data_IF_662988874815
#
_entry.id   IF_662988874815
#
_cell.length_a   1.000
_cell.length_b   1.000
_cell.length_c   1.000
_cell.angle_alpha   90.00
_cell.angle_beta   90.00
_cell.angle_gamma   90.00
#
_symmetry.space_group_name_H-M   'P 1'
#
loop_
_entity.id
_entity.type
_entity.pdbx_description
1 polymer ?
#
# COMPACT_ATOMS: atom_id res chain seq x y z
N UNK A 1 50.74 23.71 2.74
CA UNK A 1 50.19 22.22 2.40
C UNK A 1 48.84 22.18 3.32
N UNK A 2 47.68 22.33 2.04
CA UNK A 2 46.34 22.64 1.94
C UNK A 2 46.15 20.76 2.90
N UNK A 3 45.18 20.65 3.95
CA UNK A 3 44.54 19.42 4.06
C UNK A 3 43.15 19.54 3.86
N UNK A 4 42.93 18.54 3.24
CA UNK A 4 41.76 18.00 2.43
C UNK A 4 40.39 18.37 3.53
N UNK A 5 39.15 19.09 2.97
CA UNK A 5 38.44 19.13 3.49
C UNK A 5 37.46 18.15 3.56
N UNK A 6 36.53 17.81 5.10
CA UNK A 6 35.74 16.93 4.81
C UNK A 6 34.74 16.16 4.42
N UNK A 7 34.66 15.09 3.98
CA UNK A 7 34.02 14.54 3.07
C UNK A 7 32.38 14.95 3.44
N UNK A 8 31.66 15.50 2.46
CA UNK A 8 30.02 15.44 2.07
C UNK A 8 29.37 13.94 2.32
N UNK A 9 28.61 14.00 3.41
CA UNK A 9 27.59 13.25 3.03
C UNK A 9 26.59 13.13 2.61
N UNK A 10 26.47 13.14 0.77
CA UNK A 10 25.27 13.68 -0.02
C UNK A 10 24.51 12.39 0.15
N UNK A 11 23.80 11.64 0.93
CA UNK A 11 22.64 11.19 0.96
C UNK A 11 21.24 11.85 0.07
N UNK A 12 21.42 11.50 -1.05
CA UNK A 12 20.68 11.34 -2.18
C UNK A 12 20.40 9.96 -2.55
N UNK A 13 19.40 9.35 -2.15
CA UNK A 13 19.16 8.15 -2.56
C UNK A 13 17.17 7.75 -2.38
N UNK A 14 16.38 8.25 -2.99
CA UNK A 14 14.92 8.15 -2.43
C UNK A 14 14.14 6.56 -2.46
N UNK A 15 13.07 6.85 -1.97
CA UNK A 15 12.40 5.19 -1.75
C UNK A 15 11.72 5.22 -2.87
N UNK A 16 11.31 4.06 -2.97
CA UNK A 16 10.72 3.68 -4.49
C UNK A 16 9.14 3.80 -4.24
N UNK A 17 8.70 4.08 -5.48
CA UNK A 17 7.50 4.54 -6.04
C UNK A 17 7.05 5.88 -5.59
N UNK A 18 7.38 6.90 -5.39
CA UNK A 18 6.78 8.29 -4.90
C UNK A 18 8.45 9.04 -5.10
N UNK A 19 8.26 10.06 -6.12
CA UNK A 19 8.97 10.92 -6.24
C UNK A 19 8.75 11.85 -5.31
N UNK A 20 10.04 12.34 -4.65
CA UNK A 20 9.90 13.81 -3.77
C UNK A 20 10.48 14.99 -5.02
N UNK A 21 9.72 16.15 -4.66
CA UNK A 21 9.77 17.33 -5.82
C UNK A 21 10.61 18.04 -5.96
N UNK A 22 11.87 17.39 -5.24
CA UNK A 22 13.34 17.98 -5.76
C UNK A 22 13.74 17.28 -7.04
N UNK A 23 13.71 16.39 -7.15
CA UNK A 23 14.14 15.49 -8.41
C UNK A 23 13.89 16.37 -9.37
N UNK A 24 15.08 17.09 -9.75
CA UNK A 24 15.20 17.88 -11.28
C UNK A 24 15.44 16.93 -12.50
N UNK A 25 16.10 15.98 -12.15
CA UNK A 25 16.92 15.41 -13.66
C UNK A 25 16.28 13.77 -13.57
N UNK A 26 15.21 13.94 -14.22
CA UNK A 26 14.89 12.59 -14.58
C UNK A 26 14.34 12.50 -15.71
N UNK A 27 14.63 11.98 -16.66
CA UNK A 27 14.14 12.05 -18.55
C UNK A 27 12.59 11.88 -18.70
N UNK A 28 12.22 11.29 -17.51
CA UNK A 28 10.50 11.11 -17.28
C UNK A 28 9.85 12.28 -17.66
N UNK A 29 8.71 11.87 -18.59
CA UNK A 29 7.76 13.28 -18.57
C UNK A 29 6.81 13.62 -17.30
N UNK A 30 6.87 14.85 -16.77
CA UNK A 30 6.48 15.70 -15.63
C UNK A 30 4.76 15.36 -15.84
N UNK A 31 4.25 14.77 -14.66
CA UNK A 31 2.49 15.19 -14.93
C UNK A 31 1.84 15.90 -15.80
N UNK A 32 2.38 17.28 -16.14
CA UNK A 32 1.96 18.23 -16.51
C UNK A 32 2.05 18.25 -18.19
N UNK A 33 2.70 17.31 -18.33
CA UNK A 33 3.18 16.84 -20.38
C UNK A 33 2.28 15.60 -20.26
N UNK A 34 1.55 15.02 -19.89
CA UNK A 34 0.88 13.77 -20.21
C UNK A 34 -0.24 14.22 -20.69
N UNK A 35 -1.35 13.78 -21.22
CA UNK A 35 -2.15 13.40 -22.03
C UNK A 35 -3.22 13.58 -21.37
N UNK A 36 -4.32 14.17 -21.36
CA UNK A 36 -5.54 14.12 -21.00
C UNK A 36 -6.28 12.75 -20.59
N UNK A 37 -6.29 11.98 -21.07
CA UNK A 37 -6.60 10.30 -21.30
C UNK A 37 -5.47 9.22 -22.02
N UNK A 38 -5.23 8.85 -21.10
CA UNK A 38 -3.71 7.47 -21.25
C UNK A 38 -4.28 5.97 -20.97
N UNK A 39 -4.02 5.30 -21.41
CA UNK A 39 -4.33 3.60 -21.45
C UNK A 39 -2.95 3.10 -20.92
N UNK A 40 -2.97 2.74 -20.16
CA UNK A 40 -1.58 2.00 -20.03
C UNK A 40 -2.02 -0.22 -19.84
N UNK A 41 -1.18 -0.55 -20.64
CA UNK A 41 -1.11 -2.40 -20.63
C UNK A 41 -0.27 -2.46 -19.53
N UNK A 42 -1.17 -3.08 -18.49
CA UNK A 42 0.14 -3.78 -18.03
C UNK A 42 -0.06 -5.11 -18.56
N UNK A 43 1.06 -5.18 -19.02
CA UNK A 43 1.86 -7.00 -19.24
C UNK A 43 1.63 -8.07 -18.86
N UNK A 44 0.84 -8.17 -18.03
CA UNK A 44 0.21 -9.44 -16.57
C UNK A 44 -0.99 -9.67 -16.76
N UNK A 45 -0.71 -11.15 -16.74
CA UNK A 45 -2.59 -11.97 -16.82
C UNK A 45 -2.56 -12.19 -15.97
N UNK A 46 -3.96 -12.84 -15.66
CA UNK A 46 -4.25 -13.32 -14.10
C UNK A 46 -3.73 -14.25 -13.21
N UNK A 47 -2.92 -15.36 -14.49
CA UNK A 47 -1.92 -16.32 -13.99
C UNK A 47 -0.96 -15.88 -13.28
N UNK A 48 -0.43 -14.50 -13.08
CA UNK A 48 0.72 -14.39 -12.88
C UNK A 48 1.83 -14.63 -11.59
N UNK A 49 0.74 -15.24 -10.85
CA UNK A 49 1.59 -15.00 -9.71
C UNK A 49 0.62 -15.93 -8.17
N UNK A 50 0.78 -16.77 -7.42
CA UNK A 50 0.34 -17.55 -6.85
C UNK A 50 -0.13 -16.82 -5.76
N UNK A 51 0.01 -15.16 -5.34
CA UNK A 51 -0.45 -14.11 -4.37
C UNK A 51 -1.48 -14.40 -3.99
N UNK A 52 -1.85 -14.26 -2.81
CA UNK A 52 -3.13 -14.25 -2.00
C UNK A 52 -3.88 -12.77 -1.69
N UNK A 53 -4.84 -12.24 -1.28
CA UNK A 53 -4.97 -11.24 -1.33
C UNK A 53 -4.41 -10.65 0.11
N UNK A 54 -3.95 -10.89 0.82
CA UNK A 54 -3.10 -10.55 2.29
C UNK A 54 -1.83 -9.68 1.61
N UNK A 55 -1.29 -10.82 0.82
CA UNK A 55 0.51 -10.41 0.08
C UNK A 55 -0.11 -9.42 -0.68
N UNK A 56 -1.21 -9.40 -1.21
CA UNK A 56 -1.57 -8.11 -2.05
C UNK A 56 -1.82 -7.05 -1.34
N UNK A 57 -2.51 -6.93 -0.27
CA UNK A 57 -2.73 -6.03 0.60
C UNK A 57 -1.45 -5.64 1.35
N UNK A 58 -0.87 -6.59 1.81
CA UNK A 58 0.60 -6.03 2.25
C UNK A 58 1.67 -5.27 1.48
N UNK A 59 1.72 -5.41 0.00
CA UNK A 59 2.17 -4.62 -0.68
C UNK A 59 1.72 -3.01 -0.93
N UNK A 60 0.30 -3.18 -0.72
CA UNK A 60 -0.24 -1.70 -0.76
C UNK A 60 0.00 -0.76 0.97
N UNK A 61 0.02 -1.68 1.52
CA UNK A 61 0.28 -0.71 2.98
C UNK A 61 1.61 -0.60 2.99
N UNK A 62 2.67 -1.49 2.15
CA UNK A 62 4.17 -1.37 1.92
C UNK A 62 4.10 -0.08 1.16
N UNK A 63 3.46 0.13 -0.07
CA UNK A 63 4.01 1.60 -0.36
C UNK A 63 3.21 2.51 0.43
N UNK A 64 1.86 2.70 1.08
CA UNK A 64 1.05 3.95 2.00
C UNK A 64 2.09 4.15 2.97
N UNK A 65 3.08 3.27 3.99
CA UNK A 65 3.86 3.00 5.10
C UNK A 65 5.46 4.15 4.33
N UNK A 66 5.79 3.56 3.26
CA UNK A 66 7.26 3.98 2.11
C UNK A 66 7.22 5.03 1.32
N UNK A 67 5.76 5.53 1.28
CA UNK A 67 5.21 6.99 1.02
C UNK A 67 4.96 8.18 1.76
N UNK A 68 4.55 7.35 3.16
CA UNK A 68 4.21 8.29 4.10
C UNK A 68 5.90 9.10 4.81
N UNK A 69 6.99 7.68 4.59
CA UNK A 69 8.41 8.20 5.08
C UNK A 69 9.65 9.14 4.20
N UNK A 70 9.17 8.79 2.93
CA UNK A 70 9.58 9.56 2.02
C UNK A 70 8.71 10.62 1.71
N UNK A 71 7.39 10.86 1.54
CA UNK A 71 7.32 12.13 1.61
C UNK A 71 7.50 13.18 2.49
N UNK A 72 7.84 12.86 3.95
CA UNK A 72 7.90 13.58 5.50
C UNK A 72 9.33 13.29 5.95
N UNK A 73 10.15 12.73 5.10
CA UNK A 73 11.45 12.71 5.15
C UNK A 73 11.43 11.86 6.77
N UNK A 74 10.74 11.21 6.88
CA UNK A 74 9.78 10.53 8.50
C UNK A 74 11.12 9.41 8.43
N UNK A 75 12.10 9.49 10.30
CA UNK A 75 12.75 8.24 10.23
C UNK A 75 11.83 6.91 10.45
N UNK A 76 12.62 5.88 10.13
CA UNK A 76 11.73 4.47 9.79
C UNK A 76 10.93 4.43 11.47
N UNK A 77 11.85 4.52 12.91
CA UNK A 77 10.91 4.35 13.87
C UNK A 77 10.44 5.41 14.23
N UNK A 78 9.99 6.57 14.06
CA UNK A 78 8.84 7.48 14.34
C UNK A 78 7.72 6.95 13.49
N UNK A 79 7.72 6.36 12.69
CA UNK A 79 6.24 5.46 12.15
C UNK A 79 5.86 4.80 12.90
N UNK A 80 4.57 5.66 13.53
CA UNK A 80 3.65 5.24 14.60
C UNK A 80 2.37 5.26 14.20
N UNK A 81 1.09 3.79 13.99
CA UNK A 81 0.04 3.75 13.66
C UNK A 81 -0.86 3.76 14.85
N UNK A 82 -1.69 4.87 14.64
CA UNK A 82 -2.92 4.76 15.64
C UNK A 82 -3.90 4.34 15.14
N UNK A 83 -4.57 3.30 15.64
CA UNK A 83 -6.49 2.68 15.19
C UNK A 83 -7.50 3.20 15.61
N UNK A 84 -7.98 3.61 15.54
CA UNK A 84 -9.53 3.93 16.02
C UNK A 84 -10.71 3.01 15.30
N UNK A 85 -11.48 2.73 16.02
CA UNK A 85 -12.45 2.29 15.15
C UNK A 85 -13.95 2.26 16.22
N UNK A 86 -14.94 2.34 15.31
CA UNK A 86 -16.35 2.96 15.81
C UNK A 86 -17.28 2.07 15.01
N UNK A 87 -18.52 1.88 15.94
CA UNK A 87 -19.28 0.81 15.44
C UNK A 87 -20.98 1.20 15.97
N UNK A 88 -21.30 1.01 14.94
CA UNK A 88 -22.79 1.72 15.19
C UNK A 88 -23.85 2.00 14.27
N UNK A 89 -25.30 1.48 14.10
CA UNK A 89 -26.37 1.69 13.09
C UNK A 89 -26.08 0.97 12.25
N UNK A 90 -25.15 -0.46 12.50
CA UNK A 90 -25.43 -1.59 11.34
C UNK A 90 -23.68 -0.97 10.49
N UNK A 91 -23.52 -0.39 10.85
CA UNK A 91 -22.19 0.20 10.53
C UNK A 91 -21.03 -0.05 10.76
N UNK A 92 -19.49 -0.23 10.54
CA UNK A 92 -18.28 -0.79 11.26
C UNK A 92 -17.61 0.04 10.53
N UNK A 93 -16.32 0.94 10.86
CA UNK A 93 -15.49 1.68 10.36
C UNK A 93 -14.59 1.73 11.33
N UNK A 94 -12.91 1.20 10.38
CA UNK A 94 -12.14 1.08 11.32
C UNK A 94 -10.81 2.02 10.47
N UNK A 95 -9.93 3.22 11.32
CA UNK A 95 -9.09 3.75 10.71
C UNK A 95 -7.72 3.55 11.12
N UNK A 96 -7.23 3.76 10.58
CA UNK A 96 -5.26 3.42 10.99
C UNK A 96 -4.75 5.07 10.45
N UNK A 97 -4.24 5.78 11.15
CA UNK A 97 -3.50 7.47 10.86
C UNK A 97 -2.06 7.33 11.43
N UNK A 98 -1.39 8.07 10.41
CA UNK A 98 0.26 8.21 11.12
C UNK A 98 -0.07 10.10 11.05
N UNK A 99 0.24 9.79 12.67
CA UNK A 99 0.32 11.57 13.17
C UNK A 99 1.77 11.99 12.76
N UNK A 100 2.21 13.35 12.67
CA UNK A 100 3.35 13.99 12.20
C UNK A 100 3.66 14.17 13.72
N UNK A 101 5.18 13.17 14.11
CA UNK A 101 5.65 13.70 14.98
C UNK A 101 5.72 14.68 15.77
N UNK A 102 5.60 14.88 17.11
CA UNK A 102 5.26 16.28 17.82
C UNK A 102 4.73 17.29 17.24
N UNK A 103 3.79 17.33 16.07
CA UNK A 103 3.01 18.25 15.37
C UNK A 103 1.77 18.23 16.76
N UNK A 104 1.98 20.12 16.77
CA UNK A 104 0.32 20.35 17.48
C UNK A 104 0.16 22.07 16.96
N UNK A 105 -0.98 21.83 16.21
CA UNK A 105 -2.18 20.88 16.48
C UNK A 105 -1.84 19.54 15.56
N UNK A 106 -2.42 18.08 15.95
CA UNK A 106 -2.25 17.21 15.44
C UNK A 106 -2.17 16.94 14.15
N UNK A 107 -1.09 17.18 13.10
CA UNK A 107 -1.23 16.76 12.01
C UNK A 107 -1.16 15.31 11.52
N UNK A 108 -1.92 14.54 10.31
CA UNK A 108 -1.83 13.43 10.03
C UNK A 108 -0.99 13.19 8.32
N UNK A 109 -0.64 12.51 8.39
CA UNK A 109 0.55 12.07 7.15
C UNK A 109 -0.25 11.21 6.50
N UNK A 110 -0.91 10.22 6.83
CA UNK A 110 -1.75 9.49 5.34
C UNK A 110 -2.89 8.60 6.54
N UNK A 111 -3.96 7.59 5.90
CA UNK A 111 -4.28 6.88 6.02
C UNK A 111 -4.97 5.50 5.56
N UNK A 112 -5.60 4.44 6.45
CA UNK A 112 -5.57 3.32 5.89
C UNK A 112 -7.30 3.39 6.69
N UNK A 113 -8.28 3.41 6.04
CA UNK A 113 -9.19 3.88 6.44
C UNK A 113 -10.72 2.81 5.50
N UNK A 114 -11.19 1.66 6.32
CA UNK A 114 -12.66 0.95 5.96
C UNK A 114 -13.44 1.61 6.61
N UNK A 115 -14.95 1.58 5.97
CA UNK A 115 -16.11 1.75 6.56
C UNK A 115 -17.03 0.53 5.48
N UNK A 116 -18.17 -0.12 6.49
CA UNK A 116 -18.62 -0.74 5.94
C UNK A 116 -20.32 -1.02 6.46
N UNK A 117 -20.95 -1.41 5.54
CA UNK A 117 -22.32 -1.82 6.15
C UNK A 117 -22.49 -3.31 6.37
N UNK A 118 -23.59 -3.84 6.76
CA UNK A 118 -23.58 -5.27 6.50
C UNK A 118 -23.90 -6.17 5.67
N UNK A 119 -23.59 -5.21 4.52
CA UNK A 119 -23.18 -6.16 2.83
C UNK A 119 -21.58 -5.98 2.61
N UNK A 120 -21.03 -5.39 3.35
CA UNK A 120 -19.32 -4.75 3.04
C UNK A 120 -18.98 -3.53 2.92
N UNK A 121 -17.81 -3.07 2.34
CA UNK A 121 -17.65 -1.70 2.72
C UNK A 121 -16.26 -1.73 1.54
N UNK A 122 -16.01 -0.40 1.65
CA UNK A 122 -14.73 0.31 0.78
C UNK A 122 -13.76 0.77 1.67
N UNK A 123 -12.21 0.31 1.10
CA UNK A 123 -10.97 0.57 1.57
C UNK A 123 -10.21 2.03 1.17
N UNK A 124 -9.89 2.72 1.92
CA UNK A 124 -9.06 3.84 1.24
C UNK A 124 -8.04 3.76 1.52
N UNK A 125 -6.56 3.76 0.69
CA UNK A 125 -5.37 4.12 1.52
C UNK A 125 -4.81 5.09 0.71
N UNK A 126 -4.53 6.40 1.69
CA UNK A 126 -4.30 7.75 1.58
C UNK A 126 -2.67 7.84 1.92
N UNK A 127 -1.69 8.51 1.33
CA UNK A 127 -1.00 9.02 1.75
C UNK A 127 -0.82 10.49 1.16
N UNK A 128 -0.13 11.73 2.20
CA UNK A 128 -0.48 13.23 1.67
C UNK A 128 1.10 13.36 1.15
N UNK A 129 0.54 14.39 0.43
CA UNK A 129 2.04 14.67 -0.81
C UNK A 129 2.74 14.11 -1.06
N UNK A 130 2.28 12.86 -2.12
CA UNK A 130 3.40 11.75 -2.31
C UNK A 130 1.86 11.22 -3.94
N UNK A 131 3.14 10.88 -4.65
CA UNK A 131 2.76 11.21 -5.96
C UNK A 131 2.97 9.79 -6.79
N UNK A 132 1.95 9.43 -7.72
CA UNK A 132 2.08 8.30 -8.52
C UNK A 132 2.38 8.48 -9.93
N UNK A 133 3.86 8.49 -10.51
CA UNK A 133 3.69 8.75 -11.33
C UNK A 133 3.37 7.64 -12.64
N UNK A 134 3.03 7.68 -13.73
CA UNK A 134 2.27 6.68 -14.92
C UNK A 134 3.84 5.81 -14.88
N UNK A 135 5.03 5.87 -15.19
CA UNK A 135 6.29 5.20 -15.65
C UNK A 135 6.27 4.33 -14.23
N UNK A 136 5.61 4.32 -12.94
CA UNK A 136 5.45 3.01 -12.00
C UNK A 136 5.12 2.05 -12.55
N UNK A 137 3.85 2.53 -13.53
CA UNK A 137 3.13 1.36 -14.03
C UNK A 137 3.26 0.70 -15.81
N UNK A 138 4.27 1.80 -16.35
CA UNK A 138 5.04 1.28 -17.42
C UNK A 138 5.95 0.11 -16.85
N UNK A 139 6.54 -0.64 -18.45
CA UNK A 139 7.42 -1.46 -18.26
C UNK A 139 9.32 -0.88 -18.76
N UNK A 140 9.79 -0.43 -18.20
CA UNK A 140 11.13 -0.24 -18.45
C UNK A 140 12.11 1.05 -17.79
N UNK A 141 11.54 1.68 -16.37
CA UNK A 141 12.31 3.10 -15.66
C UNK A 141 12.79 1.94 -14.58
N UNK A 142 14.09 1.10 -14.67
CA UNK A 142 14.48 0.82 -13.10
C UNK A 142 15.23 2.05 -12.09
N UNK A 143 14.84 2.38 -11.11
CA UNK A 143 16.14 3.14 -9.92
C UNK A 143 16.26 2.40 -8.87
N UNK A 144 16.34 1.15 -9.03
CA UNK A 144 16.44 0.01 -8.06
C UNK A 144 17.87 -0.52 -7.96
N UNK A 145 18.78 -0.50 -9.21
CA UNK A 145 20.20 -0.72 -8.60
C UNK A 145 21.06 -0.40 -7.95
N UNK A 146 20.95 0.67 -6.89
CA UNK A 146 21.54 1.16 -5.71
C UNK A 146 21.19 0.76 -4.38
N UNK A 147 20.02 0.88 -3.99
CA UNK A 147 19.92 0.66 -2.26
C UNK A 147 19.55 -0.38 -1.95
N UNK A 148 20.35 -0.65 -1.56
CA UNK A 148 20.69 -2.00 -0.64
C UNK A 148 19.87 -2.76 0.80
N UNK A 149 19.00 -1.62 1.33
CA UNK A 149 17.62 -1.79 2.13
C UNK A 149 16.18 -1.90 2.03
N UNK A 150 15.73 -1.73 0.67
CA UNK A 150 14.44 -1.87 0.34
C UNK A 150 13.78 -2.79 -0.47
N UNK A 151 13.28 -3.45 0.25
CA UNK A 151 12.76 -4.87 0.00
C UNK A 151 11.40 -4.61 -1.70
N UNK A 152 11.92 -5.17 -2.33
CA UNK A 152 11.04 -4.46 -3.49
C UNK A 152 11.89 -3.81 -4.90
N UNK A 153 12.30 -4.78 -5.57
CA UNK A 153 12.83 -4.17 -6.98
C UNK A 153 12.06 -4.67 -7.61
N UNK A 154 10.61 -3.82 -8.23
CA UNK A 154 10.79 -3.49 -9.37
C UNK A 154 9.08 -2.91 -8.95
N UNK A 155 8.63 -1.48 -9.90
CA UNK A 155 7.23 -1.24 -10.06
C UNK A 155 6.14 -2.44 -10.01
N UNK A 156 6.77 -3.91 -10.49
CA UNK A 156 5.84 -4.86 -10.30
C UNK A 156 5.24 -5.16 -9.38
N UNK A 157 5.58 -5.14 -7.97
CA UNK A 157 4.53 -5.47 -6.74
C UNK A 157 3.38 -4.57 -7.06
N UNK A 158 3.22 -3.85 -7.02
CA UNK A 158 1.71 -2.91 -6.74
C UNK A 158 0.82 -3.34 -8.21
N UNK A 159 1.55 -3.80 -9.32
CA UNK A 159 0.71 -3.84 -10.38
C UNK A 159 0.23 -5.67 -10.19
N UNK A 160 0.94 -6.33 -9.50
CA UNK A 160 1.10 -7.83 -9.15
C UNK A 160 -0.60 -7.82 -7.96
N UNK A 161 -0.16 -6.68 -7.04
CA UNK A 161 -1.39 -6.42 -6.08
C UNK A 161 -2.46 -6.10 -6.50
N UNK A 162 -2.71 -5.17 -7.23
CA UNK A 162 -3.93 -5.06 -8.19
C UNK A 162 -4.87 -5.94 -8.72
N UNK A 163 -3.73 -6.43 -9.40
CA UNK A 163 -4.44 -8.03 -10.09
C UNK A 163 -4.82 -9.05 -9.65
N UNK A 164 -4.30 -9.55 -7.99
CA UNK A 164 -4.76 -10.49 -7.35
C UNK A 164 -5.96 -9.97 -6.55
N UNK A 165 -5.72 -8.51 -6.31
CA UNK A 165 -7.16 -7.75 -5.57
C UNK A 165 -8.53 -7.88 -6.63
N UNK A 166 -8.34 -7.91 -7.92
CA UNK A 166 -8.99 -7.92 -8.87
C UNK A 166 -9.74 -9.13 -9.58
N UNK A 167 -8.90 -9.89 -9.48
CA UNK A 167 -8.94 -11.18 -10.18
C UNK A 167 -10.08 -12.42 -9.47
N UNK A 168 -10.62 -13.43 -10.11
CA UNK A 168 -11.22 -14.30 -9.61
C UNK A 168 -12.48 -13.80 -8.86
N UNK A 169 -13.23 -14.62 -7.67
CA UNK A 169 -13.81 -14.64 -6.87
C UNK A 169 -13.93 -12.72 -6.26
N UNK A 170 -13.14 -12.86 -6.24
CA UNK A 170 -12.71 -11.10 -4.72
C UNK A 170 -13.42 -9.77 -6.16
N UNK A 171 -13.00 -10.24 -7.11
CA UNK A 171 -13.47 -9.19 -8.06
C UNK A 171 -13.41 -7.63 -7.55
N UNK A 172 -13.07 -7.33 -6.67
CA UNK A 172 -12.67 -5.53 -6.79
C UNK A 172 -12.69 -4.51 -7.44
N UNK A 173 -13.55 -3.37 -7.07
CA UNK A 173 -12.89 -2.03 -7.93
C UNK A 173 -12.34 -1.58 -7.59
N UNK A 174 -10.67 -1.10 -8.17
CA UNK A 174 -10.32 -0.23 -7.72
C UNK A 174 -9.62 1.48 -8.42
N UNK A 175 -9.75 2.08 -7.80
CA UNK A 175 -9.25 3.51 -8.52
C UNK A 175 -8.02 4.06 -7.43
N UNK A 176 -7.38 4.45 -8.47
CA UNK A 176 -6.33 5.58 -7.75
C UNK A 176 -6.57 6.69 -8.43
N UNK A 177 -6.11 7.74 -7.39
CA UNK A 177 -6.31 9.34 -7.52
C UNK A 177 -4.70 9.82 -7.07
N UNK A 178 -4.19 10.81 -7.90
CA UNK A 178 -2.74 11.03 -7.88
C UNK A 178 -2.28 12.28 -8.85
N UNK A 179 -1.87 13.44 -8.57
CA UNK A 179 -1.53 14.51 -9.32
C UNK A 179 -2.39 14.87 -10.24
N UNK A 180 -3.77 15.31 -9.82
CA UNK A 180 -4.82 15.27 -10.87
C UNK A 180 -5.35 14.44 -11.42
N UNK A 181 -4.73 13.42 -11.48
CA UNK A 181 -5.28 11.79 -12.22
C UNK A 181 -6.60 11.46 -11.87
N UNK A 182 -7.11 10.70 -12.24
CA UNK A 182 -8.20 9.44 -11.81
C UNK A 182 -7.92 8.46 -12.72
N UNK A 183 -7.18 7.33 -12.39
CA UNK A 183 -7.05 6.13 -12.59
C UNK A 183 -7.84 4.98 -12.14
N UNK A 184 -8.13 4.21 -13.41
CA UNK A 184 -9.09 3.17 -13.23
C UNK A 184 -8.74 1.73 -13.54
N UNK A 185 -8.61 0.95 -12.89
CA UNK A 185 -8.02 -0.66 -13.25
C UNK A 185 -9.43 -1.52 -13.87
N UNK A 186 -8.99 -1.84 -14.57
CA UNK A 186 -9.89 -3.08 -15.44
C UNK A 186 -9.38 -4.34 -15.92
N UNK A 187 -10.27 -5.15 -16.85
CA UNK A 187 -10.01 -6.02 -17.57
C UNK A 187 -10.31 -5.98 -18.80
N UNK A 188 -9.71 -6.00 -20.03
CA UNK A 188 -9.64 -6.12 -21.51
C UNK A 188 -10.65 -7.23 -21.60
N UNK A 189 -11.15 -7.35 -23.01
CA UNK A 189 -11.82 -8.12 -23.17
C UNK A 189 -11.08 -9.51 -23.66
N UNK A 190 -9.88 -9.56 -23.57
CA UNK A 190 -8.93 -10.65 -23.43
C UNK A 190 -8.49 -10.90 -21.85
N UNK A 191 -8.90 -10.48 -21.10
CA UNK A 191 -8.15 -10.68 -19.48
C UNK A 191 -6.97 -10.23 -19.48
N UNK A 192 -6.45 -9.24 -19.59
CA UNK A 192 -5.43 -8.54 -19.70
C UNK A 192 -5.98 -7.27 -18.50
N UNK A 193 -4.81 -6.81 -17.68
CA UNK A 193 -5.10 -5.99 -16.73
C UNK A 193 -4.81 -4.65 -17.47
N UNK A 194 -5.70 -3.86 -17.38
CA UNK A 194 -5.08 -2.26 -17.59
C UNK A 194 -5.63 -0.94 -16.72
N UNK A 195 -4.66 -0.27 -16.56
CA UNK A 195 -5.19 1.32 -15.89
C UNK A 195 -5.50 2.15 -16.72
N UNK A 196 -6.39 2.84 -16.92
CA UNK A 196 -7.45 3.82 -17.67
C UNK A 196 -7.21 5.23 -16.84
N UNK A 197 -5.96 6.24 -17.29
CA UNK A 197 -5.66 7.54 -16.68
C UNK A 197 -6.78 8.79 -17.23
N UNK A 198 -7.36 9.68 -16.42
CA UNK A 198 -8.22 10.03 -17.35
C UNK A 198 -7.86 11.78 -16.21
N UNK A 199 -7.66 12.78 -16.68
CA UNK A 199 -7.06 14.03 -16.08
C UNK A 199 -8.57 14.49 -15.58
N UNK A 200 -8.46 14.98 -14.35
CA UNK A 200 -9.81 15.37 -13.61
C UNK A 200 -9.81 17.03 -13.64
N UNK A 201 -11.11 17.33 -14.24
CA UNK A 201 -11.60 18.85 -14.18
C UNK A 201 -10.94 19.52 -12.80
N UNK A 202 -11.45 20.70 -12.64
CA UNK A 202 -11.23 21.18 -11.37
C UNK A 202 -12.16 21.20 -10.64
N UNK A 203 -13.85 21.27 -11.61
CA UNK A 203 -14.96 21.12 -11.08
C UNK A 203 -14.93 19.50 -10.24
N UNK A 204 -14.32 18.83 -11.26
CA UNK A 204 -14.27 16.86 -10.63
C UNK A 204 -13.99 17.14 -9.37
N UNK A 205 -12.36 18.21 -9.15
CA UNK A 205 -11.62 17.69 -8.10
C UNK A 205 -12.68 18.35 -7.23
N UNK A 206 -13.53 19.63 -7.27
CA UNK A 206 -14.34 20.50 -6.13
C UNK A 206 -14.83 19.65 -6.25
N UNK A 207 -16.02 19.31 -6.42
CA UNK A 207 -17.08 18.15 -6.32
C UNK A 207 -16.59 16.98 -5.27
N UNK A 208 -15.67 16.25 -5.64
CA UNK A 208 -15.20 14.89 -4.54
C UNK A 208 -14.88 15.91 -3.22
N UNK A 209 -13.83 16.98 -2.91
CA UNK A 209 -13.84 17.70 -1.74
C UNK A 209 -15.20 18.03 -1.28
N UNK A 210 -15.36 18.40 -1.85
CA UNK A 210 -17.14 18.56 -0.80
C UNK A 210 -17.87 17.70 -0.49
N UNK A 211 -17.86 16.35 -1.37
CA UNK A 211 -18.65 15.35 -0.83
C UNK A 211 -17.43 14.80 0.43
N UNK A 212 -16.46 14.64 0.01
CA UNK A 212 -15.34 14.39 1.17
C UNK A 212 -15.59 15.09 2.49
N UNK A 213 -15.56 16.09 2.30
CA UNK A 213 -15.51 17.60 3.89
C UNK A 213 -17.19 17.36 4.26
N UNK A 214 -17.86 17.53 3.44
CA UNK A 214 -19.59 17.17 4.32
C UNK A 214 -19.25 15.76 5.02
N UNK A 215 -18.46 14.83 4.63
CA UNK A 215 -18.50 13.52 5.74
C UNK A 215 -17.55 13.58 6.89
N UNK A 216 -16.32 14.28 7.15
CA UNK A 216 -15.45 14.38 7.93
C UNK A 216 -16.15 14.13 9.17
N UNK A 217 -17.15 15.36 9.70
CA UNK A 217 -17.76 15.50 10.85
C UNK A 217 -18.73 13.92 11.20
N UNK A 218 -19.60 13.20 10.13
CA UNK A 218 -19.82 11.95 10.37
C UNK A 218 -18.74 10.65 10.38
N UNK A 219 -17.71 11.01 9.52
CA UNK A 219 -16.47 9.74 9.97
C UNK A 219 -15.37 9.74 10.59
N UNK A 220 -14.34 8.65 10.51
CA UNK A 220 -12.82 8.94 11.27
C UNK A 220 -12.23 9.42 10.67
N UNK A 221 -12.64 10.47 9.52
CA UNK A 221 -11.50 10.35 8.68
C UNK A 221 -10.31 11.68 8.72
N UNK A 222 -9.50 11.44 9.08
CA UNK A 222 -8.88 12.77 9.52
C UNK A 222 -8.31 13.87 8.62
N UNK A 223 -8.86 14.11 7.48
CA UNK A 223 -8.70 14.98 6.96
C UNK A 223 -9.15 14.82 5.58
N UNK A 224 -9.32 15.70 4.52
CA UNK A 224 -9.97 15.50 3.03
C UNK A 224 -8.56 15.21 1.89
N UNK A 225 -8.52 14.05 1.23
CA UNK A 225 -7.50 14.28 0.45
C UNK A 225 -7.53 15.10 -0.70
N UNK A 226 -6.56 15.58 -1.07
CA UNK A 226 -6.39 16.17 -2.07
C UNK A 226 -5.75 15.54 -3.43
N UNK A 227 -6.41 15.34 -4.51
CA UNK A 227 -6.41 14.60 -5.75
C UNK A 227 -5.38 15.37 -6.77
N UNK A 228 -4.59 16.59 -5.84
CA UNK A 228 -3.73 16.92 -7.18
C UNK A 228 -1.95 16.35 -6.24
N UNK A 229 -1.86 16.84 -4.69
CA UNK A 229 -0.85 16.06 -3.87
C UNK A 229 -0.79 15.20 -3.40
N UNK A 230 -1.96 14.44 -3.50
CA UNK A 230 -1.71 13.32 -2.70
C UNK A 230 -2.26 12.25 -3.48
N UNK A 231 -1.85 10.79 -3.19
CA UNK A 231 -2.33 9.54 -3.21
C UNK A 231 -3.02 8.77 -2.90
N UNK A 232 -4.16 8.73 -3.37
CA UNK A 232 -5.29 7.59 -2.39
C UNK A 232 -5.67 6.72 -3.26
N UNK A 233 -5.70 5.43 -3.13
CA UNK A 233 -6.18 3.97 -3.18
C UNK A 233 -7.30 3.70 -3.12
N UNK A 234 -8.49 3.58 -3.71
CA UNK A 234 -10.26 3.18 -3.09
C UNK A 234 -10.67 2.03 -3.91
N UNK A 235 -10.43 0.84 -2.94
CA UNK A 235 -11.21 -0.47 -3.21
C UNK A 235 -12.34 -0.55 -2.73
N UNK A 236 -12.73 -1.69 -3.66
CA UNK A 236 -14.47 -2.21 -3.58
C UNK A 236 -15.53 -1.03 -3.39
N UNK A 237 -15.06 -0.10 -4.35
CA UNK A 237 -16.73 0.09 -4.64
C UNK A 237 -17.32 -0.60 -5.54
N UNK A 238 -18.62 -0.14 -5.54
CA UNK A 238 -19.77 -0.67 -6.69
C UNK A 238 -19.35 -0.20 -7.31
N UNK A 239 -19.27 -0.97 -8.82
CA UNK A 239 -19.40 -0.70 -10.04
C UNK A 239 -19.64 -1.77 -11.25
N UNK A 240 -19.61 -1.56 -12.16
CA UNK A 240 -19.38 -2.40 -13.66
C UNK A 240 -17.57 -2.82 -14.56
N UNK A 241 -17.11 -3.69 -14.30
CA UNK A 241 -16.42 -4.02 -15.40
C UNK A 241 -16.30 -5.21 -16.10
N UNK A 242 -14.93 -5.60 -16.08
CA UNK A 242 -14.79 -7.04 -16.31
C UNK A 242 -14.28 -7.60 -15.67
N UNK A 243 -14.68 -9.11 -15.93
CA UNK A 243 -13.65 -9.95 -14.68
C UNK A 243 -12.23 -10.11 -15.59
N UNK A 244 -11.35 -11.47 -15.16
CA UNK A 244 -9.93 -11.71 -15.65
C UNK A 244 -10.01 -12.71 -16.97
N UNK A 245 -11.50 -13.38 -17.11
CA UNK A 245 -12.02 -13.87 -18.12
C UNK A 245 -12.26 -12.82 -19.77
N UNK A 246 -12.47 -11.37 -19.16
CA UNK A 246 -12.88 -10.57 -20.02
C UNK A 246 -14.47 -10.31 -20.12
N UNK A 247 -15.24 -11.36 -19.15
CA UNK A 247 -16.91 -11.58 -19.52
C UNK A 247 -17.46 -9.76 -18.68
N UNK A 248 -18.43 -8.74 -18.71
CA UNK A 248 -18.49 -8.27 -17.85
C UNK A 248 -19.63 -8.52 -16.59
N UNK A 249 -19.08 -7.77 -15.36
CA UNK A 249 -19.37 -8.25 -14.07
C UNK A 249 -19.23 -7.04 -13.26
N UNK A 250 -20.46 -7.37 -12.30
CA UNK A 250 -20.32 -6.56 -10.80
C UNK A 250 -18.95 -6.57 -9.75
N UNK A 251 -18.66 -5.16 -9.09
CA UNK A 251 -17.79 -5.51 -8.56
C UNK A 251 -18.31 -5.76 -7.39
N UNK A 252 -17.68 -6.18 -6.30
CA UNK A 252 -17.73 -6.49 -5.28
C UNK A 252 -17.16 -5.59 -4.02
N UNK A 253 -18.26 -5.37 -2.89
CA UNK A 253 -17.65 -4.88 -1.48
C UNK A 253 -16.75 -5.96 -1.05
N UNK A 254 -15.27 -5.27 -0.13
CA UNK A 254 -15.02 -5.77 0.76
C UNK A 254 -15.65 -6.31 2.03
N UNK A 255 -15.56 -7.74 2.17
CA UNK A 255 -15.80 -7.95 3.33
C UNK A 255 -15.61 -7.54 4.81
N UNK A 256 -15.96 -7.29 6.05
CA UNK A 256 -15.45 -6.84 6.98
C UNK A 256 -13.96 -7.98 7.53
N UNK A 257 -14.47 -9.09 7.22
CA UNK A 257 -13.45 -10.46 7.74
C UNK A 257 -12.38 -10.23 6.76
N UNK A 258 -12.41 -10.03 5.99
CA UNK A 258 -11.32 -10.13 4.61
C UNK A 258 -10.36 -8.61 4.60
N UNK A 259 -10.95 -7.89 4.93
CA UNK A 259 -10.18 -6.44 5.60
C UNK A 259 -9.34 -6.89 6.37
N UNK A 260 -9.93 -7.47 7.84
CA UNK A 260 -9.06 -7.48 9.02
C UNK A 260 -8.46 -8.70 8.87
N UNK A 261 -8.45 -9.42 7.94
CA UNK A 261 -7.40 -10.70 7.79
C UNK A 261 -6.18 -10.25 6.54
N UNK A 262 -6.90 -9.34 5.71
CA UNK A 262 -5.73 -8.46 5.38
C UNK A 262 -4.49 -7.63 6.19
N UNK A 263 -5.12 -6.77 7.06
CA UNK A 263 -4.55 -6.09 8.14
C UNK A 263 -3.66 -6.78 8.73
N UNK A 264 -3.48 -8.16 9.28
CA UNK A 264 -2.72 -8.96 9.60
C UNK A 264 -1.14 -9.12 8.67
N UNK A 265 -1.31 -8.16 7.56
CA UNK A 265 0.02 -8.75 6.65
C UNK A 265 0.60 -7.74 7.65
N UNK A 266 0.51 -6.75 8.53
CA UNK A 266 1.35 -5.61 9.07
C UNK A 266 1.27 -5.42 10.44
N UNK A 267 2.27 -5.77 11.20
CA UNK A 267 2.07 -6.12 12.49
C UNK A 267 1.98 -4.57 12.93
N UNK A 268 2.46 -3.71 12.61
CA UNK A 268 2.14 -2.14 13.39
C UNK A 268 0.65 -1.76 12.76
N UNK A 269 -0.69 -3.00 12.62
CA UNK A 269 -1.92 -2.66 12.07
C UNK A 269 -2.56 -3.40 13.18
N UNK A 270 -1.99 -4.48 14.01
CA UNK A 270 -2.62 -5.25 14.98
C UNK A 270 -2.65 -5.06 16.43
N UNK A 271 -1.77 -3.73 16.37
CA UNK A 271 -1.79 -3.53 18.18
C UNK A 271 -1.75 -4.25 19.45
N UNK A 272 -0.43 -4.76 18.94
CA UNK A 272 0.27 -6.30 19.98
C UNK A 272 0.18 -5.66 21.80
N UNK A 273 -0.32 -6.10 22.18
CA UNK A 273 -0.36 -5.72 23.89
C UNK A 273 0.96 -6.20 24.38
N UNK A 274 1.06 -5.06 25.28
CA UNK A 274 2.34 -5.19 25.58
C UNK A 274 2.60 -7.12 26.64
N UNK A 275 1.92 -7.75 26.84
CA UNK A 275 2.14 -8.58 27.34
C UNK A 275 1.62 -10.25 25.98
N UNK A 276 1.63 -9.64 24.89
CA UNK A 276 1.74 -10.21 23.85
C UNK A 276 3.24 -10.22 22.98
N UNK A 277 4.07 -9.09 23.90
CA UNK A 277 5.38 -8.68 22.98
C UNK A 277 6.57 -8.85 23.56
N UNK A 278 7.61 -9.54 23.21
CA UNK A 278 9.03 -8.97 23.96
C UNK A 278 10.29 -8.60 23.14
N UNK A 279 10.21 -7.16 23.67
CA UNK A 279 10.82 -6.37 22.69
C UNK A 279 12.65 -6.90 22.65
N UNK A 280 13.97 -7.08 21.58
CA UNK A 280 14.70 -7.57 22.27
C UNK A 280 15.82 -6.07 20.99
N UNK A 281 17.11 -6.27 21.08
CA UNK A 281 17.71 -5.38 20.23
C UNK A 281 18.01 -6.32 18.76
N UNK A 282 17.70 -7.37 18.69
CA UNK A 282 17.31 -7.52 16.99
C UNK A 282 15.84 -8.07 16.42
N UNK A 283 14.97 -7.14 17.12
CA UNK A 283 13.52 -7.32 17.22
C UNK A 283 12.78 -7.85 17.93
N UNK A 284 11.35 -8.28 18.06
CA UNK A 284 10.54 -8.75 19.00
C UNK A 284 9.79 -10.02 18.54
N UNK A 285 9.92 -10.56 19.76
CA UNK A 285 9.53 -12.05 19.89
C UNK A 285 7.91 -11.93 20.11
N UNK A 286 7.13 -12.39 19.62
CA UNK A 286 5.42 -12.34 19.46
C UNK A 286 4.79 -13.35 20.50
N UNK A 287 4.43 -13.32 21.49
CA UNK A 287 4.06 -14.82 22.61
C UNK A 287 2.71 -14.52 22.45
N UNK A 288 1.57 -13.96 21.67
CA UNK A 288 0.46 -14.09 21.78
C UNK A 288 0.26 -15.31 20.73
N UNK A 289 -0.96 -15.71 20.95
CA UNK A 289 -1.44 -17.29 20.19
C UNK A 289 -1.70 -16.61 18.84
N UNK A 290 -2.56 -15.74 18.96
CA UNK A 290 -2.46 -15.19 17.44
C UNK A 290 -1.23 -15.28 16.58
N UNK A 291 -0.09 -14.98 16.63
CA UNK A 291 1.08 -14.56 16.57
C UNK A 291 2.10 -15.84 15.79
N UNK A 292 1.41 -16.67 16.44
CA UNK A 292 2.06 -17.87 16.59
C UNK A 292 2.40 -18.63 15.11
N UNK A 293 3.35 -19.00 14.37
CA UNK A 293 4.12 -19.45 12.85
C UNK A 293 3.96 -18.37 12.06
N UNK A 294 4.19 -17.07 12.33
CA UNK A 294 4.39 -15.82 11.74
C UNK A 294 5.69 -15.52 11.62
N UNK A 295 6.26 -14.45 10.78
CA UNK A 295 8.01 -14.34 10.61
C UNK A 295 7.60 -12.84 9.60
N UNK A 296 7.72 -11.88 11.14
CA UNK A 296 7.93 -10.49 10.18
C UNK A 296 8.77 -9.91 9.88
N UNK A 297 9.47 -9.37 8.64
CA UNK A 297 10.65 -8.37 8.63
C UNK A 297 10.25 -6.98 8.89
N UNK A 298 10.49 -5.74 9.70
CA UNK A 298 9.91 -4.60 9.64
C UNK A 298 8.90 -4.36 10.40
N UNK A 299 8.01 -5.14 10.57
CA UNK A 299 6.40 -5.07 11.09
C UNK A 299 5.58 -5.53 9.53
N UNK A 300 6.52 -6.53 8.68
CA UNK A 300 5.45 -6.89 7.06
C UNK A 300 5.58 -8.47 7.14
N UNK A 301 4.41 -8.80 7.14
CA UNK A 301 4.28 -10.44 7.05
C UNK A 301 5.32 -10.70 6.39
N UNK A 302 6.20 -11.29 6.40
CA UNK A 302 7.18 -12.01 5.32
C UNK A 302 6.80 -13.58 4.58
N UNK A 303 6.59 -14.70 6.18
CA UNK A 303 5.75 -16.07 5.93
C UNK A 303 4.85 -16.22 6.93
N UNK A 304 4.29 -17.18 6.77
CA UNK A 304 3.55 -17.66 7.65
C UNK A 304 3.26 -19.60 7.66
N UNK A 305 2.95 -20.68 8.74
CA UNK A 305 2.54 -21.75 8.13
C UNK A 305 1.50 -21.93 7.68
N UNK A 306 1.42 -22.23 6.31
CA UNK A 306 -0.03 -22.38 5.55
C UNK A 306 0.14 -24.18 5.50
N UNK A 307 -0.58 -24.69 5.37
CA UNK A 307 -0.90 -26.34 5.22
C UNK A 307 -0.01 -26.56 3.98
N UNK A 308 0.22 -25.31 2.97
CA UNK A 308 1.20 -25.59 1.78
C UNK A 308 2.73 -25.17 1.82
N UNK A 309 2.74 -24.43 3.25
CA UNK A 309 4.09 -23.66 3.20
C UNK A 309 4.51 -23.73 4.54
N UNK A 310 5.93 -23.40 5.17
CA UNK A 310 6.25 -23.75 6.20
C UNK A 310 6.60 -21.95 6.44
N UNK A 311 6.83 -21.50 7.17
CA UNK A 311 7.51 -20.24 7.78
C UNK A 311 8.74 -20.45 7.91
N UNK A 312 9.28 -21.58 8.81
CA UNK A 312 10.56 -21.96 9.08
C UNK A 312 11.41 -23.02 8.04
N UNK A 313 12.81 -22.20 7.71
CA UNK A 313 13.48 -22.81 6.92
C UNK A 313 13.75 -24.72 7.49
N UNK A 314 13.85 -24.99 8.52
CA UNK A 314 13.64 -26.14 9.25
C UNK A 314 12.28 -27.01 9.11
N UNK A 315 11.55 -26.78 8.88
CA UNK A 315 10.17 -27.34 7.86
C UNK A 315 9.62 -27.65 9.49
N UNK A 316 9.96 -27.17 10.57
CA UNK A 316 9.14 -26.90 11.88
C UNK A 316 8.06 -26.14 12.47
N UNK A 317 7.37 -25.92 12.40
CA UNK A 317 5.99 -25.14 13.18
C UNK A 317 6.86 -23.85 14.06
N UNK A 318 7.07 -23.25 13.83
CA UNK A 318 7.42 -22.07 14.94
C UNK A 318 6.54 -21.65 15.89
N UNK A 319 7.14 -21.65 17.36
CA UNK A 319 6.55 -21.66 18.47
C UNK A 319 5.60 -20.17 18.74
N UNK A 320 6.46 -19.36 18.19
CA UNK A 320 6.35 -17.58 18.51
C UNK A 320 5.87 -17.13 17.22
N UNK A 321 6.03 -16.09 17.01
CA UNK A 321 5.65 -15.16 16.49
C UNK A 321 7.26 -14.55 16.17
N UNK A 322 7.56 -14.12 14.88
CA UNK A 322 9.26 -13.63 15.04
C UNK A 322 8.93 -12.29 14.51
N UNK A 323 9.14 -11.26 15.06
CA UNK A 323 9.20 -9.82 13.81
C UNK A 323 11.41 -9.49 14.05
N UNK A 324 11.59 -9.52 13.18
CA UNK A 324 13.37 -9.21 12.57
C UNK A 324 13.36 -7.71 12.51
N UNK A 325 14.29 -6.85 13.11
CA UNK A 325 14.47 -5.24 13.18
C UNK A 325 14.89 -5.43 11.73
N UNK A 326 15.92 -5.93 11.68
CA UNK A 326 17.09 -5.88 9.75
C UNK A 326 17.02 -7.64 9.24
N UNK A 327 17.20 -7.38 7.99
CA UNK A 327 17.50 -8.48 7.31
C UNK A 327 17.08 -8.31 6.15
N UNK A 328 17.83 -9.13 4.85
CA UNK A 328 17.30 -9.28 3.28
C UNK A 328 16.46 -10.19 2.95
N UNK A 329 15.91 -10.04 1.57
CA UNK A 329 15.04 -10.79 1.35
C UNK A 329 15.66 -10.50 -0.18
N UNK A 330 15.82 -11.93 -0.57
CA UNK A 330 15.83 -11.96 -1.83
C UNK A 330 14.40 -12.98 -2.15
N UNK A 331 13.41 -12.21 -2.79
CA UNK A 331 12.10 -12.49 -3.50
C UNK A 331 12.66 -13.23 -4.75
N UNK A 332 13.29 -14.23 -4.93
CA UNK A 332 13.83 -14.50 -6.05
C UNK A 332 13.71 -15.77 -6.23
N UNK A 333 13.96 -17.15 -4.96
CA UNK A 333 13.81 -18.25 -4.79
C UNK A 333 12.65 -18.96 -4.16
N UNK A 334 11.48 -18.59 -5.19
CA UNK A 334 10.86 -20.01 -4.75
C UNK A 334 11.81 -21.25 -5.55
N UNK A 335 12.34 -22.25 -4.74
CA UNK A 335 13.85 -23.22 -5.25
C UNK A 335 15.04 -22.91 -4.45
N UNK A 336 15.12 -23.04 -3.40
CA UNK A 336 16.65 -23.47 -3.30
C UNK A 336 16.32 -24.96 -2.88
N UNK A 337 16.68 -25.84 -3.89
CA UNK A 337 16.79 -27.55 -3.36
C UNK A 337 17.47 -27.82 -1.72
#
# INVERSE_FOLDING_TARGET
MNLPAPFDANMHELAVGYVSRDDSDSDFPTVNSLPDRQTISLSIRAAYTDWNPREAFRELVQNWRDGIIASFALPEKEFVVECERRIGNGCIEIIYKVPRPNSKPKEWLGFIHYKADGKGGIVEITNRNATLHPWHLDMGGTSKSGSGNLAGAHGEGLKVALLVLMRGSRNHKIRCRSSGFSWTFNFTKHGRLVARLNRMSAEAIGRLESQVRSKLEETLLPFCPNAKSDVQFVLGEPHHGRSDLGVPTRRNLIKQNDFEAWTEAALFLQEPSPDELVKTGSGDLLIGERFRQRLYLKGLLLSEDTPQRRASVTNKPLRYGYNFAAGTTNRLNSRVN
#
